data_IF_657222884370
#
_entry.id   IF_657222884370
#
_cell.length_a   1.000
_cell.length_b   1.000
_cell.length_c   1.000
_cell.angle_alpha   90.00
_cell.angle_beta   90.00
_cell.angle_gamma   90.00
#
_symmetry.space_group_name_H-M   'P 1'
#
loop_
_entity.id
_entity.type
_entity.pdbx_description
1 polymer ?
#
# COMPACT_ATOMS: atom_id res chain seq x y z
N UNK A 1 56.91 -20.38 -41.01
CA UNK A 1 55.55 -19.92 -39.90
C UNK A 1 55.95 -19.43 -38.88
N UNK A 2 55.79 -18.19 -38.46
CA UNK A 2 55.88 -17.82 -36.71
C UNK A 2 54.69 -17.19 -36.67
N UNK A 3 53.86 -17.19 -35.95
CA UNK A 3 52.62 -16.43 -35.33
C UNK A 3 52.72 -15.95 -34.13
N UNK A 4 52.37 -14.55 -34.09
CA UNK A 4 52.51 -14.18 -33.04
C UNK A 4 51.12 -13.81 -32.34
N UNK A 5 50.93 -13.86 -30.95
CA UNK A 5 49.91 -13.54 -30.26
C UNK A 5 49.51 -12.53 -29.98
N UNK A 6 48.45 -11.79 -30.87
CA UNK A 6 47.72 -10.39 -30.42
C UNK A 6 46.93 -10.49 -29.08
N UNK A 7 46.94 -10.39 -27.61
CA UNK A 7 46.38 -10.31 -26.82
C UNK A 7 44.95 -9.46 -26.58
N UNK A 8 43.64 -9.69 -27.08
CA UNK A 8 42.66 -9.32 -26.96
C UNK A 8 42.22 -8.95 -25.53
N UNK A 9 42.51 -8.22 -24.95
CA UNK A 9 41.94 -7.58 -23.97
C UNK A 9 40.36 -7.28 -23.74
N UNK A 10 39.14 -8.38 -23.26
CA UNK A 10 38.26 -8.13 -23.38
C UNK A 10 38.18 -7.50 -22.02
N UNK A 11 37.41 -5.79 -22.11
CA UNK A 11 37.12 -5.12 -21.19
C UNK A 11 35.33 -5.28 -20.72
N UNK A 12 36.23 -6.38 -19.48
CA UNK A 12 34.79 -6.52 -18.69
C UNK A 12 34.53 -5.29 -18.16
N UNK A 13 33.22 -4.87 -18.68
CA UNK A 13 31.93 -4.02 -17.72
C UNK A 13 31.98 -4.25 -16.17
N UNK A 14 32.36 -3.92 -15.91
CA UNK A 14 32.08 -4.05 -14.17
C UNK A 14 31.01 -3.21 -13.90
N UNK A 15 29.88 -4.37 -13.87
CA UNK A 15 28.65 -4.19 -13.69
C UNK A 15 28.37 -3.69 -12.27
N UNK A 16 28.22 -2.56 -12.18
CA UNK A 16 28.10 -1.51 -10.45
C UNK A 16 27.01 -2.14 -9.74
N UNK A 17 27.43 -2.72 -8.86
CA UNK A 17 26.13 -3.31 -7.67
C UNK A 17 25.15 -1.71 -7.37
N UNK A 18 24.04 -2.18 -7.86
CA UNK A 18 23.17 -1.12 -6.84
C UNK A 18 22.32 -1.24 -5.77
N UNK A 19 23.27 -1.03 -5.10
CA UNK A 19 22.51 -1.15 -3.56
C UNK A 19 21.45 -0.13 -3.57
N UNK A 20 20.03 -0.28 -3.16
CA UNK A 20 18.81 0.03 -2.49
C UNK A 20 17.42 0.28 -2.99
N UNK A 21 16.81 -1.01 -2.96
CA UNK A 21 15.64 -0.94 -2.28
C UNK A 21 15.16 -1.21 -1.11
N UNK A 22 15.26 -0.33 -0.04
CA UNK A 22 15.26 -0.22 1.12
C UNK A 22 14.43 0.29 1.85
N UNK A 23 13.71 1.62 0.75
CA UNK A 23 13.26 2.97 1.38
C UNK A 23 11.23 1.91 1.24
N UNK A 24 10.75 0.84 1.28
CA UNK A 24 10.05 0.54 0.92
C UNK A 24 9.01 -0.51 1.94
N UNK A 25 10.42 -1.37 1.80
CA UNK A 25 9.89 -2.87 2.51
C UNK A 25 10.85 -2.60 3.97
N UNK A 26 10.36 -2.92 5.01
CA UNK A 26 11.09 -2.82 6.40
C UNK A 26 10.21 -3.62 7.64
N UNK A 27 11.19 -4.42 8.57
CA UNK A 27 10.13 -5.24 9.47
C UNK A 27 10.07 -4.24 11.03
N UNK A 28 9.33 -4.18 11.44
CA UNK A 28 9.93 -3.95 13.19
C UNK A 28 9.95 -5.45 13.81
N UNK A 29 10.13 -6.59 13.42
CA UNK A 29 10.25 -7.73 13.88
C UNK A 29 10.80 -8.89 12.86
N UNK A 30 11.95 -8.93 12.44
CA UNK A 30 12.16 -9.83 11.78
C UNK A 30 12.70 -11.49 12.43
N UNK A 31 11.63 -12.55 12.21
CA UNK A 31 11.55 -13.97 12.94
C UNK A 31 12.52 -14.29 13.19
N UNK A 32 13.03 -14.18 12.09
CA UNK A 32 14.43 -15.33 12.07
C UNK A 32 16.00 -14.77 12.60
N UNK A 33 15.20 -13.64 13.05
CA UNK A 33 16.84 -12.98 13.72
C UNK A 33 16.18 -12.79 15.84
N UNK A 34 15.24 -13.20 15.58
CA UNK A 34 14.77 -12.74 17.17
C UNK A 34 13.14 -13.23 17.41
N UNK A 35 12.77 -13.31 18.70
CA UNK A 35 11.27 -13.93 18.35
C UNK A 35 10.38 -12.40 18.80
N UNK A 36 9.26 -12.94 17.48
CA UNK A 36 8.32 -11.78 17.21
C UNK A 36 6.80 -12.47 17.87
N UNK A 37 5.88 -11.12 17.78
CA UNK A 37 4.42 -11.93 18.25
C UNK A 37 3.95 -12.64 17.02
N UNK A 38 2.79 -13.26 17.12
CA UNK A 38 2.14 -13.85 15.91
C UNK A 38 1.41 -12.58 14.89
N UNK A 39 1.49 -12.96 13.38
CA UNK A 39 1.04 -12.16 12.80
C UNK A 39 -0.44 -12.29 13.03
N UNK A 40 -1.52 -11.14 12.42
CA UNK A 40 -3.07 -11.02 12.68
C UNK A 40 -2.97 -11.44 11.41
N UNK A 41 -3.58 -12.76 11.27
CA UNK A 41 -4.30 -13.44 10.57
C UNK A 41 -5.42 -13.00 9.45
N UNK A 42 -5.76 -13.11 8.44
CA UNK A 42 -7.12 -13.06 7.74
C UNK A 42 -7.96 -14.70 8.22
N UNK A 43 -9.19 -14.35 8.54
CA UNK A 43 -9.98 -15.80 9.84
C UNK A 43 -11.13 -16.13 8.63
N UNK A 44 -11.12 -15.62 7.05
CA UNK A 44 -11.56 -15.86 6.10
C UNK A 44 -10.65 -16.38 5.10
N UNK A 45 -11.58 -17.38 3.73
CA UNK A 45 -10.91 -17.85 2.76
C UNK A 45 -11.11 -16.78 1.41
N UNK A 46 -12.25 -15.66 1.58
CA UNK A 46 -12.07 -14.14 0.90
C UNK A 46 -12.15 -12.92 1.23
N UNK A 47 -11.95 -11.89 0.91
CA UNK A 47 -11.64 -10.79 1.77
C UNK A 47 -12.06 -9.83 0.39
N UNK A 48 -12.84 -8.87 0.03
CA UNK A 48 -12.94 -7.90 -0.80
C UNK A 48 -13.18 -6.35 -0.26
N UNK A 49 -12.60 -5.59 -0.72
CA UNK A 49 -12.31 -4.13 -0.40
C UNK A 49 -12.63 -3.61 -1.95
N UNK A 50 -14.28 -2.89 -2.48
CA UNK A 50 -14.23 -1.94 -2.71
C UNK A 50 -14.22 -0.55 -2.57
N UNK A 51 -13.11 0.38 -2.60
CA UNK A 51 -12.58 1.35 -1.77
C UNK A 51 -14.24 2.60 -2.75
N UNK A 52 -14.35 1.91 -3.89
CA UNK A 52 -15.76 3.33 -4.33
C UNK A 52 -16.99 3.25 -2.95
N UNK A 53 -17.41 2.00 -2.56
CA UNK A 53 -17.88 2.04 -0.96
C UNK A 53 -17.53 2.43 -0.03
N UNK A 54 -18.54 3.26 1.24
CA UNK A 54 -17.96 3.64 2.00
C UNK A 54 -17.61 2.04 3.48
N UNK A 55 -16.64 2.85 3.73
CA UNK A 55 -16.27 1.90 4.61
C UNK A 55 -15.38 0.55 4.31
N UNK A 56 -15.34 0.65 3.32
CA UNK A 56 -13.89 -0.84 2.69
C UNK A 56 -12.82 -0.89 2.82
N UNK A 57 -12.62 0.65 3.30
CA UNK A 57 -11.16 0.64 4.12
C UNK A 57 -10.88 0.56 5.91
N UNK A 58 -12.17 -0.15 6.20
CA UNK A 58 -12.30 -0.64 7.76
C UNK A 58 -10.60 -1.21 8.39
N UNK A 59 -10.25 -2.37 7.41
CA UNK A 59 -9.62 -3.25 7.88
C UNK A 59 -7.80 -3.01 7.63
N UNK A 60 -7.66 -1.72 7.01
CA UNK A 60 -6.64 -0.99 6.22
C UNK A 60 -5.83 0.14 7.49
N UNK A 61 -4.75 0.24 7.49
CA UNK A 61 -3.79 1.22 8.31
C UNK A 61 -3.37 1.91 7.09
N UNK A 62 -3.13 3.52 8.01
CA UNK A 62 -2.34 4.16 6.82
C UNK A 62 -0.80 4.29 7.45
N UNK A 63 -0.39 4.41 6.65
CA UNK A 63 1.51 4.87 6.90
C UNK A 63 1.54 6.17 7.39
N UNK A 64 2.89 6.78 8.28
CA UNK A 64 2.82 8.26 9.11
C UNK A 64 2.75 9.58 8.14
N UNK A 65 1.91 10.21 8.28
CA UNK A 65 1.54 11.44 6.97
C UNK A 65 0.99 11.26 5.73
N UNK A 66 0.41 10.01 5.68
CA UNK A 66 -0.44 9.70 4.82
C UNK A 66 -1.74 10.04 5.16
N UNK A 67 -2.54 10.40 3.65
CA UNK A 67 -3.55 10.99 3.52
C UNK A 67 -4.61 10.19 2.32
N UNK A 68 -5.25 9.62 2.60
CA UNK A 68 -5.71 9.10 0.68
C UNK A 68 -7.49 9.75 1.07
N UNK A 69 -7.85 9.75 -0.15
CA UNK A 69 -9.23 10.08 -0.48
C UNK A 69 -9.70 9.49 -0.94
N UNK A 70 -11.55 9.17 -0.62
CA UNK A 70 -11.93 7.96 -1.28
C UNK A 70 -13.20 8.88 -1.78
N UNK A 71 -13.44 7.95 -3.03
CA UNK A 71 -14.52 8.54 -4.16
C UNK A 71 -15.48 7.10 -5.10
N UNK A 72 -15.28 7.84 -6.26
CA UNK A 72 -15.99 7.13 -7.57
C UNK A 72 -14.45 6.52 -8.21
N UNK A 73 -13.37 7.17 -8.06
CA UNK A 73 -12.22 6.39 -8.71
C UNK A 73 -11.62 5.50 -7.68
N UNK A 74 -12.74 5.59 -6.36
CA UNK A 74 -11.54 4.42 -5.04
C UNK A 74 -10.62 5.33 -3.84
N UNK A 75 -9.51 4.32 -4.21
CA UNK A 75 -8.56 4.91 -3.38
C UNK A 75 -7.56 6.04 -3.90
N UNK A 76 -7.35 7.26 -3.37
CA UNK A 76 -6.43 7.76 -4.51
C UNK A 76 -5.54 8.49 -3.73
N UNK A 77 -4.08 8.15 -4.12
CA UNK A 77 -2.42 7.77 -3.85
C UNK A 77 -2.00 8.94 -4.12
N UNK A 78 -1.95 10.38 -3.93
CA UNK A 78 -1.75 11.76 -4.20
C UNK A 78 -0.37 12.44 -3.80
N UNK A 79 0.13 12.40 -4.45
CA UNK A 79 1.83 13.07 -4.59
C UNK A 79 1.75 14.68 -4.99
N UNK A 80 1.27 15.60 -4.49
CA UNK A 80 1.50 16.62 -4.69
C UNK A 80 2.47 17.92 -4.58
N UNK A 81 3.70 17.03 -3.89
CA UNK A 81 4.93 17.72 -3.19
C UNK A 81 5.86 17.01 -2.97
N UNK A 82 7.04 17.30 -2.86
CA UNK A 82 8.15 16.30 -2.22
C UNK A 82 8.27 15.79 -0.51
N UNK A 83 8.12 15.04 -0.35
CA UNK A 83 8.35 14.15 1.25
C UNK A 83 6.91 13.40 1.35
N UNK A 84 5.85 13.75 -0.10
CA UNK A 84 4.57 12.42 0.38
C UNK A 84 5.22 11.02 -0.27
N UNK A 85 4.28 10.23 0.61
CA UNK A 85 4.97 8.91 -0.21
C UNK A 85 3.25 8.06 0.40
N UNK A 86 2.43 8.36 0.51
CA UNK A 86 0.95 7.89 0.39
C UNK A 86 1.25 6.07 0.26
N UNK A 87 0.84 5.68 1.54
CA UNK A 87 0.40 4.19 1.44
C UNK A 87 -0.35 3.45 2.55
N UNK A 88 -0.68 2.36 1.99
CA UNK A 88 -1.77 1.52 3.11
C UNK A 88 -1.19 0.29 2.97
N UNK A 89 -1.76 -0.40 4.40
CA UNK A 89 -1.21 -1.66 4.61
C UNK A 89 -2.42 -2.28 5.43
N UNK A 90 -2.70 -3.79 4.92
CA UNK A 90 -3.89 -4.47 5.26
C UNK A 90 -3.53 -4.24 6.87
N UNK A 91 -4.49 -4.29 7.20
CA UNK A 91 -4.38 -4.54 8.98
C UNK A 91 -4.10 -6.19 9.28
N UNK A 92 -4.04 -7.22 8.61
CA UNK A 92 -4.12 -8.41 8.62
C UNK A 92 -2.94 -9.07 7.33
N UNK A 93 -2.46 -10.16 7.38
CA UNK A 93 -1.69 -11.36 6.66
C UNK A 93 -2.60 -12.17 6.42
N UNK A 94 -2.13 -12.37 4.82
CA UNK A 94 -2.55 -14.12 4.24
C UNK A 94 -1.46 -15.17 4.06
N UNK A 95 -1.45 -16.21 3.84
CA UNK A 95 -0.53 -17.26 3.68
C UNK A 95 -0.79 -18.37 2.32
N UNK A 96 -0.40 -18.03 1.34
CA UNK A 96 -0.66 -18.18 0.19
C UNK A 96 -2.01 -18.57 -0.19
N UNK A 97 -2.22 -18.26 -1.50
CA UNK A 97 -3.66 -17.42 -2.11
C UNK A 97 -3.48 -16.55 -3.25
N UNK A 98 -4.67 -15.68 -3.43
CA UNK A 98 -4.59 -14.69 -4.41
C UNK A 98 -4.96 -13.29 -3.96
N UNK A 99 -4.30 -12.79 -4.45
CA UNK A 99 -4.38 -11.05 -4.89
C UNK A 99 -4.86 -9.98 -5.88
N UNK A 100 -5.92 -9.48 -6.00
CA UNK A 100 -6.20 -9.05 -7.18
C UNK A 100 -6.66 -7.70 -7.06
N UNK A 101 -5.28 -7.07 -7.66
CA UNK A 101 -5.93 -4.94 -7.49
C UNK A 101 -6.62 -5.10 -8.56
N UNK A 102 -7.44 -4.15 -8.56
CA UNK A 102 -8.03 -3.02 -9.76
C UNK A 102 -7.35 -1.43 -9.81
N UNK A 103 -6.61 -1.36 -10.41
CA UNK A 103 -5.89 0.04 -10.05
C UNK A 103 -5.65 0.76 -11.32
N UNK A 104 -5.44 1.77 -11.75
CA UNK A 104 -4.55 2.39 -12.69
C UNK A 104 -3.25 3.54 -12.13
N UNK A 105 -2.38 3.57 -12.62
CA UNK A 105 -0.80 3.93 -11.95
C UNK A 105 -0.60 5.26 -12.08
N UNK A 106 -0.03 6.07 -11.42
CA UNK A 106 0.39 7.39 -11.13
C UNK A 106 1.17 7.97 -12.48
N UNK A 107 1.13 8.67 -13.06
CA UNK A 107 1.86 9.80 -14.38
C UNK A 107 2.63 10.39 -13.67
N UNK A 108 4.19 10.45 -14.17
CA UNK A 108 5.22 11.32 -13.45
C UNK A 108 6.77 10.66 -14.06
N UNK A 109 7.38 11.59 -14.61
CA UNK A 109 8.94 11.06 -14.17
C UNK A 109 9.27 10.50 -13.29
N UNK A 110 10.14 9.53 -12.42
CA UNK A 110 10.19 9.59 -10.98
C UNK A 110 9.83 9.02 -10.12
N UNK A 111 8.32 9.13 -10.69
CA UNK A 111 7.14 8.25 -9.82
C UNK A 111 6.84 7.23 -10.19
N UNK A 112 6.48 6.49 -9.18
CA UNK A 112 6.43 5.31 -8.55
C UNK A 112 4.92 4.47 -7.83
N UNK A 113 4.40 3.94 -8.93
CA UNK A 113 3.45 3.17 -7.98
C UNK A 113 3.45 1.48 -7.61
N UNK A 114 3.07 0.99 -6.35
CA UNK A 114 3.27 -0.46 -6.06
C UNK A 114 2.38 -0.96 -5.37
N UNK A 115 2.56 -2.25 -5.34
CA UNK A 115 1.51 -3.09 -5.09
C UNK A 115 2.68 -4.01 -4.61
N UNK A 116 2.11 -4.30 -2.70
CA UNK A 116 3.27 -5.06 -2.33
C UNK A 116 2.75 -5.88 -1.57
N UNK A 117 3.13 -7.51 -1.73
CA UNK A 117 3.06 -8.15 -0.71
C UNK A 117 4.28 -8.17 0.12
N UNK A 118 4.17 -8.38 1.46
CA UNK A 118 5.59 -8.32 2.27
C UNK A 118 5.43 -8.90 3.59
N UNK A 119 6.26 -9.93 3.99
CA UNK A 119 6.32 -10.72 5.47
C UNK A 119 7.40 -10.02 6.56
N UNK A 120 7.27 -10.15 7.61
CA UNK A 120 7.69 -9.74 8.53
C UNK A 120 9.07 -10.42 8.70
N UNK A 121 9.43 -11.30 8.07
CA UNK A 121 11.15 -11.95 7.57
C UNK A 121 11.54 -11.35 6.40
N UNK A 122 10.50 -10.35 5.57
CA UNK A 122 11.38 -9.83 4.38
C UNK A 122 11.15 -11.20 3.02
N UNK A 123 10.49 -11.84 2.86
CA UNK A 123 10.39 -12.07 1.89
C UNK A 123 8.92 -11.14 0.94
N UNK A 124 8.83 -10.87 -0.03
CA UNK A 124 8.38 -9.70 -0.86
C UNK A 124 8.15 -10.56 -2.47
N UNK A 125 6.89 -9.69 -2.60
CA UNK A 125 6.10 -9.85 -4.07
C UNK A 125 6.14 -8.54 -4.20
N UNK A 126 5.98 -7.81 -5.66
CA UNK A 126 5.62 -6.57 -6.18
C UNK A 126 5.55 -6.84 -7.84
N UNK A 127 4.43 -5.61 -7.85
CA UNK A 127 4.37 -4.82 -9.24
C UNK A 127 4.83 -3.50 -9.00
N UNK A 128 5.48 -3.02 -9.79
CA UNK A 128 6.01 -1.51 -9.66
C UNK A 128 6.04 -1.11 -11.08
N UNK A 129 5.67 0.50 -11.15
CA UNK A 129 4.78 0.78 -12.32
C UNK A 129 5.89 2.50 -12.33
N UNK A 130 6.77 2.70 -13.73
CA UNK A 130 6.91 3.79 -13.45
C UNK A 130 6.23 4.88 -14.12
N UNK A 131 5.92 5.48 -13.53
CA UNK A 131 4.80 6.66 -14.19
C UNK A 131 5.44 7.63 -15.26
N UNK A 132 6.84 7.57 -15.85
CA UNK A 132 7.77 7.71 -16.88
C UNK A 132 7.55 6.96 -18.28
N UNK A 133 6.35 5.68 -18.12
CA UNK A 133 6.62 4.67 -18.94
C UNK A 133 5.11 4.08 -18.96
N UNK A 134 4.27 4.58 -20.23
CA UNK A 134 2.96 4.26 -20.09
C UNK A 134 2.50 3.45 -21.13
N UNK A 135 3.62 2.41 -21.46
CA UNK A 135 3.71 0.92 -21.63
C UNK A 135 4.15 -0.55 -20.68
N UNK A 136 4.61 0.19 -19.64
CA UNK A 136 5.09 -1.27 -18.77
C UNK A 136 4.95 -1.34 -17.51
N UNK A 137 4.82 -2.63 -16.72
CA UNK A 137 5.02 -2.85 -15.76
C UNK A 137 6.13 -3.87 -15.10
N UNK A 138 7.02 -3.17 -14.22
CA UNK A 138 7.37 -4.56 -13.36
C UNK A 138 6.64 -5.71 -12.34
N UNK A 139 7.35 -6.64 -12.52
CA UNK A 139 7.11 -7.64 -11.67
C UNK A 139 8.26 -7.94 -10.83
N UNK A 140 8.79 -8.05 -9.79
CA UNK A 140 10.05 -8.64 -9.05
C UNK A 140 9.51 -9.43 -7.77
N UNK A 141 10.17 -9.77 -7.34
CA UNK A 141 10.36 -10.38 -5.63
C UNK A 141 11.54 -10.93 -5.13
N UNK A 142 11.54 -10.60 -3.82
CA UNK A 142 12.73 -10.92 -2.58
C UNK A 142 12.25 -12.77 -1.69
N UNK A 143 13.16 -12.81 -1.33
CA UNK A 143 12.98 -14.08 0.15
C UNK A 143 14.33 -13.40 1.05
N UNK A 144 13.61 -13.21 2.52
CA UNK A 144 14.76 -13.05 3.51
C UNK A 144 15.43 -11.93 3.49
N UNK A 145 14.85 -10.77 2.70
CA UNK A 145 15.26 -9.33 2.23
C UNK A 145 16.61 -9.80 1.33
N UNK A 146 16.92 -11.15 0.62
CA UNK A 146 17.79 -11.20 0.08
C UNK A 146 18.18 -10.33 -1.57
N UNK A 147 19.27 -9.24 -1.48
CA UNK A 147 19.19 -8.17 -2.08
C UNK A 147 20.96 -8.54 -3.16
N UNK A 148 21.58 -9.92 -2.45
CA UNK A 148 22.74 -10.46 -3.04
C UNK A 148 22.30 -10.32 -5.11
N UNK A 149 21.48 -10.55 -5.73
CA UNK A 149 21.41 -10.35 -7.12
C UNK A 149 19.92 -9.25 -7.02
N UNK A 150 20.20 -8.70 -8.16
CA UNK A 150 19.05 -7.56 -9.05
C UNK A 150 18.04 -8.42 -10.07
N UNK A 151 18.54 -9.28 -10.37
CA UNK A 151 17.98 -10.59 -11.65
C UNK A 151 16.74 -11.27 -11.26
N UNK A 152 15.87 -10.39 -10.46
CA UNK A 152 14.40 -10.54 -10.32
C UNK A 152 13.25 -10.29 -10.79
N UNK A 153 13.86 -8.59 -11.64
CA UNK A 153 12.80 -7.91 -12.05
C UNK A 153 13.00 -8.22 -13.43
N UNK A 154 11.12 -7.83 -13.82
CA UNK A 154 11.01 -8.56 -15.25
C UNK A 154 10.17 -7.62 -15.66
N UNK A 155 10.01 -6.39 -16.79
CA UNK A 155 9.48 -6.23 -17.31
C UNK A 155 7.68 -6.87 -18.05
N UNK A 156 7.01 -5.97 -18.09
CA UNK A 156 6.04 -6.70 -19.04
C UNK A 156 5.33 -5.41 -19.51
N UNK A 157 4.84 -5.62 -20.96
CA UNK A 157 3.96 -4.75 -22.23
C UNK A 157 2.92 -4.92 -21.33
N UNK A 158 2.15 -3.93 -20.87
CA UNK A 158 0.38 -3.62 -20.49
C UNK A 158 0.34 -1.78 -21.38
N UNK A 159 -1.04 -1.83 -22.01
CA UNK A 159 -1.71 -0.66 -22.55
C UNK A 159 -2.21 0.16 -21.59
N UNK A 160 -1.32 1.38 -21.77
CA UNK A 160 -1.52 2.64 -21.31
C UNK A 160 -1.75 2.24 -19.61
N UNK A 161 -1.10 1.93 -18.72
CA UNK A 161 -1.53 1.29 -17.25
C UNK A 161 -1.65 2.57 -16.86
N UNK A 162 -0.93 3.73 -17.04
CA UNK A 162 -1.52 5.74 -16.34
C UNK A 162 -2.61 6.28 -16.91
N UNK A 163 -3.41 5.36 -17.87
CA UNK A 163 -4.70 5.97 -18.54
C UNK A 163 -5.72 4.91 -18.25
N UNK A 164 -5.89 4.07 -18.43
CA UNK A 164 -6.90 2.77 -18.01
C UNK A 164 -6.92 2.55 -16.68
N UNK A 165 -7.71 1.35 -15.99
CA UNK A 165 -7.70 0.78 -15.16
C UNK A 165 -7.53 -0.37 -15.61
N UNK A 166 -6.50 -1.55 -15.03
CA UNK A 166 -6.12 -2.63 -14.73
C UNK A 166 -6.73 -4.05 -13.89
N UNK A 167 -6.54 -5.02 -13.84
CA UNK A 167 -6.28 -6.03 -12.26
C UNK A 167 -5.35 -6.82 -12.75
N UNK A 168 -4.43 -6.14 -11.56
CA UNK A 168 -3.15 -6.80 -11.33
C UNK A 168 -3.27 -7.88 -10.52
N UNK A 169 -2.59 -8.98 -10.25
CA UNK A 169 -3.10 -10.50 -10.10
C UNK A 169 -1.77 -11.07 -9.57
N UNK A 170 -1.61 -11.27 -8.11
CA UNK A 170 -0.33 -12.50 -7.80
C UNK A 170 -1.45 -13.64 -7.18
N UNK A 171 -1.15 -14.21 -7.67
CA UNK A 171 -1.18 -16.18 -7.74
C UNK A 171 0.02 -17.03 -7.00
N UNK A 172 -0.34 -17.28 -5.62
CA UNK A 172 0.75 -17.38 -4.91
C UNK A 172 0.62 -18.66 -3.84
N UNK A 173 1.48 -19.84 -4.38
CA UNK A 173 1.54 -21.59 -3.18
C UNK A 173 2.54 -21.80 -3.06
N UNK A 174 2.41 -22.56 -2.06
CA UNK A 174 4.12 -23.45 -2.15
C UNK A 174 4.90 -23.71 -3.48
N UNK A 175 4.38 -24.08 -4.34
CA UNK A 175 4.83 -24.51 -5.61
C UNK A 175 5.34 -23.82 -6.78
N UNK A 176 4.29 -22.42 -6.88
CA UNK A 176 4.32 -21.42 -7.67
C UNK A 176 4.20 -20.28 -7.46
N UNK A 177 4.29 -19.04 -8.01
CA UNK A 177 4.21 -17.95 -7.88
C UNK A 177 4.03 -17.47 -9.50
N UNK A 178 2.87 -16.85 -9.99
CA UNK A 178 2.30 -16.48 -10.54
C UNK A 178 1.82 -14.82 -10.62
N UNK A 179 2.20 -14.03 -11.90
CA UNK A 179 1.88 -12.68 -12.08
C UNK A 179 0.82 -12.85 -13.07
N UNK A 180 -0.65 -12.13 -12.91
CA UNK A 180 -1.04 -11.49 -14.11
C UNK A 180 -2.17 -10.43 -14.18
N UNK A 181 -2.40 -9.81 -15.60
CA UNK A 181 -2.78 -9.04 -16.09
C UNK A 181 -3.79 -8.65 -16.71
N UNK A 182 -4.96 -8.52 -16.46
CA UNK A 182 -6.30 -8.60 -16.67
C UNK A 182 -6.68 -10.26 -16.78
N UNK A 183 -6.57 -11.45 -15.85
CA UNK A 183 -7.11 -12.72 -15.87
C UNK A 183 -5.86 -13.45 -16.73
N UNK A 184 -5.13 -12.83 -17.67
CA UNK A 184 -3.68 -13.30 -18.42
C UNK A 184 -2.39 -13.50 -17.53
N UNK A 185 -2.21 -14.47 -17.65
CA UNK A 185 -1.14 -14.98 -16.82
C UNK A 185 0.11 -14.79 -17.50
N UNK A 186 1.24 -13.66 -16.83
CA UNK A 186 2.72 -13.11 -17.55
C UNK A 186 3.97 -13.74 -17.65
N UNK A 187 3.76 -14.15 -16.48
CA UNK A 187 4.95 -14.35 -15.52
C UNK A 187 4.68 -15.89 -14.77
N UNK A 188 5.49 -16.58 -14.53
CA UNK A 188 5.25 -17.82 -13.76
C UNK A 188 6.74 -18.23 -12.92
N UNK A 189 6.51 -18.75 -11.71
CA UNK A 189 8.17 -18.51 -11.09
C UNK A 189 7.70 -19.95 -10.19
N UNK A 190 8.38 -20.61 -10.21
CA UNK A 190 8.57 -21.72 -10.00
C UNK A 190 8.82 -21.82 -8.26
N UNK A 191 8.41 -23.03 -7.13
CA UNK A 191 9.66 -22.81 -5.86
C UNK A 191 10.85 -23.29 -6.28
N UNK A 192 11.12 -23.99 -7.22
CA UNK A 192 12.40 -24.78 -7.49
C UNK A 192 13.24 -23.90 -8.56
N UNK A 193 12.91 -22.68 -9.14
CA UNK A 193 13.49 -21.82 -9.73
C UNK A 193 14.59 -21.22 -9.61
N UNK A 194 15.69 -21.10 -10.43
CA UNK A 194 17.12 -20.85 -10.23
C UNK A 194 16.96 -18.51 -9.64
N UNK A 195 16.36 -18.29 -10.09
CA UNK A 195 15.88 -17.04 -9.55
C UNK A 195 15.19 -17.09 -8.20
N UNK A 196 14.86 -18.21 -7.76
CA UNK A 196 14.18 -18.27 -6.57
C UNK A 196 15.32 -19.33 -5.59
N UNK A 197 16.53 -19.30 -6.09
CA UNK A 197 17.49 -19.86 -5.52
C UNK A 197 16.93 -21.67 -5.04
N UNK A 198 16.49 -22.01 -5.82
CA UNK A 198 15.84 -23.47 -5.60
C UNK A 198 14.81 -23.53 -4.07
N UNK A 199 14.11 -22.68 -4.16
CA UNK A 199 13.68 -22.25 -2.79
C UNK A 199 13.61 -21.67 -2.21
N UNK A 200 14.94 -21.40 -1.56
CA UNK A 200 15.68 -20.31 -0.63
C UNK A 200 15.33 -19.01 -0.65
N UNK A 201 15.00 -18.52 -1.62
CA UNK A 201 14.72 -16.97 -1.99
C UNK A 201 13.41 -17.17 -2.81
N UNK A 202 12.28 -18.04 -2.03
CA UNK A 202 10.67 -18.15 -2.96
C UNK A 202 10.29 -17.65 -1.64
N UNK A 203 9.33 -16.76 -2.14
CA UNK A 203 7.93 -15.86 -1.27
C UNK A 203 8.05 -16.87 -0.59
N UNK A 204 7.52 -17.34 0.64
CA UNK A 204 6.68 -18.65 1.66
C UNK A 204 6.70 -17.94 3.18
N UNK A 205 6.41 -17.22 3.23
CA UNK A 205 5.66 -16.51 4.94
C UNK A 205 4.71 -16.15 4.73
N UNK A 206 3.58 -15.57 6.17
CA UNK A 206 2.59 -14.86 5.51
C UNK A 206 2.89 -13.32 5.28
N UNK A 207 1.90 -12.71 4.68
CA UNK A 207 2.33 -11.23 3.69
C UNK A 207 0.88 -10.61 4.00
N UNK A 208 0.96 -9.26 4.55
CA UNK A 208 0.36 -8.15 4.52
C UNK A 208 0.26 -7.70 2.93
N UNK A 209 -0.90 -6.99 2.34
CA UNK A 209 -0.96 -6.31 0.81
C UNK A 209 -0.92 -5.06 1.30
N UNK A 210 -0.01 -4.06 0.98
CA UNK A 210 1.05 -2.60 0.77
C UNK A 210 0.26 -2.60 -0.70
N UNK A 211 -0.19 -1.19 -0.51
CA UNK A 211 -0.36 -0.18 -1.68
C UNK A 211 -0.16 1.41 -1.49
N UNK A 212 0.73 1.77 -2.74
CA UNK A 212 1.17 3.10 -2.58
C UNK A 212 1.69 3.77 -4.14
N UNK A 213 1.72 4.81 -3.61
CA UNK A 213 2.33 6.06 -4.69
C UNK A 213 3.80 6.75 -4.02
N UNK A 214 5.02 6.80 -4.53
CA UNK A 214 6.33 7.41 -3.73
C UNK A 214 7.27 8.00 -5.13
N UNK A 215 7.90 8.91 -4.91
CA UNK A 215 8.87 9.46 -5.55
C UNK A 215 9.83 8.61 -5.63
N UNK A 216 10.38 8.04 -6.47
CA UNK A 216 11.68 6.98 -6.64
C UNK A 216 12.93 7.99 -7.20
N UNK A 217 12.68 8.70 -8.07
CA UNK A 217 13.41 10.16 -8.55
C UNK A 217 13.42 11.32 -7.93
N UNK A 218 12.54 11.10 -6.56
CA UNK A 218 12.97 11.79 -5.89
C UNK A 218 14.21 12.64 -4.74
N UNK A 219 14.55 13.82 -3.98
CA UNK A 219 15.71 14.73 -3.90
C UNK A 219 16.09 13.51 -2.84
N UNK A 220 16.97 13.42 -2.01
CA UNK A 220 17.21 12.40 -1.15
C UNK A 220 17.67 10.62 -1.88
N UNK A 221 16.77 10.39 -2.69
CA UNK A 221 17.50 9.09 -3.03
C UNK A 221 18.25 8.62 -3.61
N UNK A 222 19.02 7.66 -3.95
CA UNK A 222 20.03 6.98 -4.55
C UNK A 222 19.86 7.05 -6.08
N UNK A 223 21.30 7.60 -6.40
CA UNK A 223 21.49 7.14 -8.08
C UNK A 223 20.83 6.15 -8.94
N UNK A 224 21.28 4.55 -7.82
CA UNK A 224 20.33 3.63 -8.87
C UNK A 224 18.54 3.63 -8.89
N UNK A 225 18.11 3.95 -7.81
CA UNK A 225 16.42 3.93 -7.80
C UNK A 225 15.67 5.33 -8.47
N UNK A 226 16.66 6.03 -8.20
CA UNK A 226 16.42 7.73 -9.22
C UNK A 226 16.53 7.18 -11.31
N UNK A 227 17.47 6.40 -11.24
CA UNK A 227 17.54 6.01 -12.88
C UNK A 227 16.80 5.11 -13.39
N UNK A 228 16.30 3.75 -11.94
CA UNK A 228 15.26 3.32 -12.29
C UNK A 228 13.61 3.87 -12.45
N UNK A 229 13.82 4.87 -11.59
CA UNK A 229 12.56 5.53 -11.70
C UNK A 229 12.26 6.36 -13.27
N UNK A 230 13.37 6.54 -13.78
CA UNK A 230 13.41 7.37 -15.29
C UNK A 230 14.04 8.70 -15.08
N UNK A 231 14.73 9.00 -13.98
CA UNK A 231 15.52 10.64 -13.51
C UNK A 231 14.18 11.27 -12.24
N UNK A 232 14.50 12.35 -12.38
CA UNK A 232 14.29 13.19 -11.01
C UNK A 232 12.48 13.63 -11.06
N UNK A 233 11.95 13.21 -10.43
CA UNK A 233 10.40 14.22 -10.07
C UNK A 233 10.48 15.55 -10.34
N UNK A 234 9.48 16.16 -11.14
CA UNK A 234 9.23 17.56 -11.36
C UNK A 234 7.90 17.55 -10.64
N UNK A 235 8.30 18.35 -9.60
CA UNK A 235 6.76 18.25 -8.21
C UNK A 235 5.98 19.05 -8.95
N UNK A 236 6.63 19.97 -9.76
CA UNK A 236 5.64 21.00 -10.82
C UNK A 236 4.65 20.83 -11.66
N UNK A 237 4.64 19.70 -11.89
CA UNK A 237 3.84 18.88 -12.97
C UNK A 237 2.87 18.13 -12.07
N UNK A 238 2.41 17.90 -10.81
CA UNK A 238 1.67 17.52 -9.39
C UNK A 238 0.35 18.11 -9.66
N UNK A 239 -0.88 17.46 -9.10
CA UNK A 239 -0.05 16.71 -8.42
C UNK A 239 -0.92 14.57 -8.70
N UNK A 240 0.43 13.92 -8.92
CA UNK A 240 0.25 12.66 -9.05
C UNK A 240 -0.21 11.78 -8.50
N UNK A 241 -1.32 11.24 -9.30
CA UNK A 241 -2.08 10.20 -8.73
C UNK A 241 -2.59 8.54 -9.18
N UNK A 242 -2.31 7.96 -8.13
CA UNK A 242 -2.55 6.56 -8.78
C UNK A 242 -3.73 6.07 -7.86
N UNK A 243 -4.81 5.40 -8.41
CA UNK A 243 -6.04 5.46 -7.86
C UNK A 243 -6.15 3.68 -7.88
N UNK A 244 -6.47 3.10 -6.55
CA UNK A 244 -6.84 2.32 -6.68
C UNK A 244 -8.96 1.43 -6.39
N UNK A 245 -9.15 1.01 -6.72
CA UNK A 245 -10.72 0.86 -6.91
C UNK A 245 -11.10 -0.79 -6.27
N UNK A 246 -10.82 -1.54 -6.26
CA UNK A 246 -10.84 -2.70 -5.80
C UNK A 246 -9.82 -3.51 -5.27
N UNK A 247 -9.82 -3.97 -4.15
CA UNK A 247 -8.87 -5.18 -4.05
C UNK A 247 -9.85 -6.74 -3.20
N UNK A 248 -9.41 -7.83 -4.36
CA UNK A 248 -9.78 -8.66 -3.69
C UNK A 248 -8.88 -9.83 -3.80
N UNK A 249 -8.87 -10.71 -2.45
CA UNK A 249 -8.16 -11.38 -1.69
C UNK A 249 -8.80 -12.80 -1.28
N UNK A 250 -8.28 -13.98 -1.76
CA UNK A 250 -8.45 -15.27 -1.76
C UNK A 250 -6.88 -15.91 -0.77
N UNK A 251 -7.43 -15.65 0.28
CA UNK A 251 -6.42 -16.80 1.41
C UNK A 251 -6.28 -18.14 1.92
N UNK A 252 -5.75 -18.79 1.24
CA UNK A 252 -5.21 -20.34 0.91
C UNK A 252 -5.47 -21.08 2.48
N UNK A 253 -4.84 -20.44 3.81
CA UNK A 253 -4.77 -20.96 4.90
C UNK A 253 -5.23 -19.78 6.01
N UNK A 254 -6.93 -19.80 5.85
CA UNK A 254 -7.72 -19.11 6.88
C UNK A 254 -7.09 -19.45 8.38
N UNK A 255 -7.10 -18.19 9.10
CA UNK A 255 -6.11 -18.22 10.38
C UNK A 255 -6.27 -17.04 11.02
N UNK A 256 -6.38 -16.77 12.56
CA UNK A 256 -6.71 -15.60 13.54
C UNK A 256 -5.50 -14.60 13.36
N UNK A 257 -4.25 -15.88 13.47
CA UNK A 257 -2.82 -15.48 13.11
C UNK A 257 -1.70 -16.52 13.16
N UNK A 258 -0.74 -16.02 12.61
CA UNK A 258 0.40 -17.26 12.13
C UNK A 258 1.49 -16.64 13.33
N UNK A 259 1.60 -18.05 13.51
CA UNK A 259 3.00 -17.66 14.61
C UNK A 259 4.14 -18.58 14.09
N UNK A 260 5.55 -17.75 13.48
CA UNK A 260 7.07 -18.61 13.01
C UNK A 260 7.03 -19.57 14.55
N UNK A 261 7.54 -20.64 14.01
CA UNK A 261 7.86 -21.85 15.11
C UNK A 261 8.98 -21.98 15.40
N UNK A 262 10.02 -21.50 14.34
CA UNK A 262 11.33 -21.31 14.39
C UNK A 262 11.95 -20.64 13.83
N UNK A 263 13.23 -20.16 13.54
CA UNK A 263 13.51 -19.05 13.01
C UNK A 263 14.27 -18.92 11.44
N UNK A 264 13.73 -20.45 11.20
CA UNK A 264 14.12 -20.71 9.56
C UNK A 264 13.72 -20.07 8.43
N UNK A 265 12.42 -19.42 8.42
CA UNK A 265 12.11 -18.52 7.54
C UNK A 265 11.17 -19.90 6.24
N UNK A 266 10.80 -20.90 6.78
CA UNK A 266 10.62 -21.81 5.62
C UNK A 266 8.99 -22.09 6.12
N UNK A 267 7.99 -22.10 5.33
CA UNK A 267 6.64 -22.28 5.33
C UNK A 267 6.14 -23.39 5.86
N UNK A 268 6.92 -24.62 6.33
CA UNK A 268 6.83 -25.39 7.51
C UNK A 268 6.85 -25.09 8.75
N UNK A 269 7.52 -24.12 9.07
CA UNK A 269 7.82 -23.52 10.14
C UNK A 269 6.24 -22.60 10.71
N UNK A 270 5.66 -22.36 9.85
CA UNK A 270 4.46 -21.25 10.23
C UNK A 270 3.45 -21.96 10.63
N UNK A 271 2.83 -22.08 12.12
CA UNK A 271 1.76 -22.23 12.87
C UNK A 271 0.53 -21.44 12.95
N UNK A 272 -1.09 -22.48 12.40
CA UNK A 272 -1.62 -21.72 12.02
C UNK A 272 -2.01 -21.25 13.14
N UNK A 273 -2.97 -20.70 13.98
CA UNK A 273 -3.56 -20.34 15.05
C UNK A 273 -5.39 -19.94 14.93
N UNK A 274 -5.85 -21.05 14.78
CA UNK A 274 -7.56 -21.08 14.71
C UNK A 274 -8.40 -20.45 16.29
N UNK A 275 -7.75 -19.91 16.86
CA UNK A 275 -8.48 -19.53 18.09
C UNK A 275 -7.89 -18.21 18.70
N UNK A 276 -8.28 -17.36 19.24
CA UNK A 276 -7.65 -15.81 19.80
C UNK A 276 -8.77 -14.91 19.99
N UNK A 277 -8.31 -13.80 20.39
CA UNK A 277 -8.62 -12.43 19.97
C UNK A 277 -8.77 -11.53 19.01
N UNK A 278 -8.22 -12.08 17.78
CA UNK A 278 -8.22 -11.69 16.44
C UNK A 278 -9.24 -11.87 15.62
N UNK A 279 -9.25 -13.55 16.22
CA UNK A 279 -10.72 -14.14 15.29
C UNK A 279 -12.10 -13.27 15.96
N UNK A 280 -12.16 -12.57 16.93
CA UNK A 280 -13.18 -11.25 17.36
C UNK A 280 -13.30 -10.44 16.88
N UNK A 281 -11.91 -9.53 16.66
CA UNK A 281 -11.83 -8.31 15.62
C UNK A 281 -12.94 -8.82 14.92
N UNK A 282 -14.11 -7.26 14.56
CA UNK A 282 -15.43 -7.49 13.59
C UNK A 282 -15.38 -7.86 12.67
N UNK A 283 -16.19 -8.63 12.36
CA UNK A 283 -15.93 -9.44 10.79
C UNK A 283 -16.66 -10.85 11.29
N UNK A 284 -15.91 -11.92 11.93
CA UNK A 284 -15.80 -13.23 11.99
C UNK A 284 -17.25 -13.38 12.85
N UNK A 285 -17.91 -13.97 11.61
CA UNK A 285 -18.97 -14.77 11.98
C UNK A 285 -19.09 -16.14 12.42
N UNK A 286 -19.35 -16.00 13.97
CA UNK A 286 -19.30 -17.27 14.66
C UNK A 286 -19.74 -18.49 14.23
N UNK A 287 -19.79 -19.41 13.09
CA UNK A 287 -19.90 -20.46 12.78
C UNK A 287 -19.30 -21.59 14.01
N UNK A 288 -20.44 -21.12 15.47
CA UNK A 288 -19.79 -21.95 16.30
C UNK A 288 -20.62 -23.14 16.13
N UNK A 289 -19.78 -24.31 15.52
CA UNK A 289 -20.79 -25.46 16.05
C UNK A 289 -20.80 -26.29 17.57
N UNK A 290 -22.32 -25.50 18.30
CA UNK A 290 -22.11 -25.79 19.66
C UNK A 290 -22.03 -27.62 19.67
N UNK A 291 -20.78 -28.25 20.16
CA UNK A 291 -21.25 -29.74 20.66
C UNK A 291 -22.43 -29.92 21.63
N UNK A 292 -23.31 -30.26 21.23
CA UNK A 292 -24.26 -30.69 22.20
C UNK A 292 -24.43 -31.80 22.47
N UNK A 293 -24.09 -32.78 23.23
CA UNK A 293 -24.01 -33.91 23.57
C UNK A 293 -25.29 -34.61 24.02
N UNK A 294 -25.78 -35.54 23.24
CA UNK A 294 -27.65 -36.43 23.58
C UNK A 294 -27.07 -37.78 23.51
N UNK A 295 -27.86 -38.49 23.90
CA UNK A 295 -27.30 -40.09 24.12
C UNK A 295 -28.07 -40.79 23.10
N UNK A 296 -27.39 -42.04 22.91
CA UNK A 296 -27.63 -42.93 22.03
C UNK A 296 -29.27 -43.48 21.91
N UNK A 297 -29.49 -43.61 20.25
CA UNK A 297 -30.05 -44.94 20.26
C UNK A 297 -29.76 -45.27 18.87
N UNK A 298 -30.31 -46.55 18.40
CA UNK A 298 -29.64 -46.98 17.43
C UNK A 298 -30.64 -47.62 16.14
N UNK A 299 -30.63 -47.39 14.90
CA UNK A 299 -31.09 -47.83 14.08
C UNK A 299 -30.33 -47.75 12.79
N UNK A 300 -30.39 -49.04 11.68
CA UNK A 300 -30.54 -49.15 10.48
C UNK A 300 -30.63 -48.69 9.36
N UNK A 301 -29.93 -48.01 8.48
CA UNK A 301 -30.27 -47.71 7.28
C UNK A 301 -29.31 -47.77 6.06
N UNK A 302 -29.25 -49.03 5.08
CA UNK A 302 -28.36 -49.05 4.21
C UNK A 302 -28.59 -47.79 3.20
N UNK A 303 -28.07 -46.70 2.90
CA UNK A 303 -28.29 -45.98 1.95
C UNK A 303 -27.04 -45.48 0.58
N UNK A 304 -27.11 -45.64 -0.57
CA UNK A 304 -26.06 -45.56 -1.22
C UNK A 304 -26.76 -44.48 -1.66
N UNK A 305 -25.67 -43.29 -1.76
CA UNK A 305 -25.91 -42.07 -3.31
C UNK A 305 -24.85 -41.74 -3.08
N UNK A 306 -24.68 -40.83 -4.56
CA UNK A 306 -23.53 -40.43 -5.13
C UNK A 306 -23.07 -39.42 -4.41
N UNK A 307 -21.93 -38.90 -4.34
CA UNK A 307 -20.96 -37.97 -3.84
C UNK A 307 -20.81 -36.73 -5.19
N UNK A 308 -22.20 -35.72 -5.08
CA UNK A 308 -21.49 -34.68 -5.36
C UNK A 308 -20.83 -33.44 -4.91
N UNK A 309 -20.14 -33.39 -5.35
CA UNK A 309 -18.91 -32.39 -5.27
C UNK A 309 -19.27 -30.77 -4.95
N UNK A 310 -20.08 -30.73 -4.26
CA UNK A 310 -20.59 -28.99 -3.82
C UNK A 310 -18.91 -28.15 -3.37
N UNK A 311 -19.06 -27.42 -4.49
CA UNK A 311 -18.00 -26.20 -4.46
C UNK A 311 -17.89 -25.30 -3.40
N UNK A 312 -17.57 -25.42 -1.67
CA UNK A 312 -17.43 -24.68 -0.97
C UNK A 312 -17.70 -23.26 -1.26
N UNK A 313 -18.72 -22.50 -2.15
CA UNK A 313 -18.21 -20.95 -2.15
C UNK A 313 -17.67 -20.32 -1.02
N UNK A 314 -16.96 -19.71 -0.35
CA UNK A 314 -17.27 -19.42 0.82
C UNK A 314 -17.13 -18.13 0.70
N UNK A 315 -18.49 -17.16 1.27
CA UNK A 315 -18.98 -16.18 1.26
C UNK A 315 -17.89 -14.87 1.22
N UNK A 316 -17.51 -14.06 0.62
CA UNK A 316 -16.62 -12.92 0.67
C UNK A 316 -16.93 -12.08 2.11
N UNK A 317 -15.82 -11.80 2.82
CA UNK A 317 -16.20 -10.66 3.71
C UNK A 317 -15.27 -9.35 3.67
N UNK A 318 -16.35 -8.36 3.63
CA UNK A 318 -15.98 -6.73 3.84
C UNK A 318 -15.41 -6.76 5.21
N UNK A 319 -15.66 -7.05 6.34
CA UNK A 319 -15.13 -6.75 7.64
C UNK A 319 -13.86 -8.23 8.22
N UNK A 320 -12.66 -7.22 7.89
CA UNK A 320 -11.62 -8.59 8.55
C UNK A 320 -11.38 -7.73 10.09
N UNK A 321 -10.21 -8.29 10.64
CA UNK A 321 -9.30 -7.77 11.81
C UNK A 321 -8.57 -6.63 11.20
N UNK A 322 -9.06 -5.30 12.58
CA UNK A 322 -8.86 -4.11 12.16
C UNK A 322 -7.35 -3.74 13.67
N UNK A 323 -6.36 -3.33 13.52
CA UNK A 323 -5.73 -3.28 14.28
C UNK A 323 -5.37 -1.81 14.63
N UNK A 324 -5.26 -1.64 15.82
CA UNK A 324 -5.45 -0.30 16.69
C UNK A 324 -3.94 0.16 17.37
N UNK A 325 -2.97 0.31 16.16
CA UNK A 325 -1.98 0.89 15.97
C UNK A 325 -2.44 2.39 16.25
N UNK A 326 -1.32 3.03 17.14
CA UNK A 326 -1.51 4.54 17.34
C UNK A 326 -0.92 5.29 15.89
N UNK A 327 -1.19 4.92 14.76
CA UNK A 327 -0.80 5.66 13.41
C UNK A 327 -2.07 6.53 13.18
N UNK A 328 -2.00 7.63 12.60
CA UNK A 328 -3.23 8.53 12.49
C UNK A 328 -4.26 7.72 11.68
N UNK A 329 -5.21 8.10 12.35
CA UNK A 329 -6.84 7.31 11.12
C UNK A 329 -6.84 8.28 9.97
N UNK A 330 -6.97 7.32 9.07
CA UNK A 330 -7.44 7.78 7.93
C UNK A 330 -8.12 8.83 7.57
N UNK A 331 -7.77 9.82 7.45
CA UNK A 331 -8.18 11.24 7.42
C UNK A 331 -9.19 11.36 6.20
N UNK A 332 -10.62 10.31 5.99
CA UNK A 332 -11.42 10.37 4.76
C UNK A 332 -12.04 11.44 4.53
N UNK A 333 -11.28 12.48 3.26
CA UNK A 333 -12.43 13.68 2.73
C UNK A 333 -13.18 13.03 1.95
N UNK A 334 -14.25 13.16 1.70
CA UNK A 334 -15.27 12.24 0.85
C UNK A 334 -15.47 13.95 0.23
N UNK A 335 -15.75 13.95 -0.89
CA UNK A 335 -15.97 15.00 -1.77
C UNK A 335 -17.63 14.27 -2.20
N UNK A 336 -18.14 15.13 -1.64
CA UNK A 336 -19.86 15.32 -2.02
C UNK A 336 -19.77 16.43 -3.45
N UNK A 337 -19.69 15.86 -4.62
CA UNK A 337 -19.90 16.73 -5.87
C UNK A 337 -21.37 17.21 -6.02
N UNK A 338 -22.18 18.07 -4.79
CA UNK A 338 -23.38 18.73 -4.81
C UNK A 338 -23.30 19.17 -6.29
N UNK A 339 -23.73 18.62 -7.28
CA UNK A 339 -24.25 19.83 -8.59
C UNK A 339 -25.20 20.34 -8.32
N UNK A 340 -25.18 21.50 -7.65
CA UNK A 340 -26.41 22.71 -6.98
C UNK A 340 -26.28 23.94 -8.40
N UNK A 341 -27.48 23.63 -9.30
CA UNK A 341 -27.96 24.40 -10.53
C UNK A 341 -28.81 25.15 -9.98
N UNK A 342 -28.63 26.87 -8.87
CA UNK A 342 -29.82 27.75 -9.25
C UNK A 342 -29.18 28.71 -7.85
N UNK A 343 -29.40 29.69 -8.33
CA UNK A 343 -29.26 30.64 -7.54
C UNK A 343 -29.94 31.38 -6.48
N UNK A 344 -29.43 32.23 -5.18
CA UNK A 344 -29.93 32.72 -4.29
C UNK A 344 -31.36 32.29 -3.29
N UNK A 345 -30.63 32.66 -1.93
CA UNK A 345 -30.56 33.64 -1.56
C UNK A 345 -29.34 33.54 -0.10
N UNK A 346 -29.12 34.91 0.86
CA UNK A 346 -28.46 34.82 1.82
C UNK A 346 -29.19 34.56 3.03
N UNK A 347 -28.48 33.91 4.13
CA UNK A 347 -28.30 34.46 5.40
C UNK A 347 -27.87 33.73 6.52
N UNK A 348 -26.72 33.93 7.53
CA UNK A 348 -26.44 33.29 8.65
C UNK A 348 -25.92 31.78 9.51
N UNK A 349 -25.08 31.77 9.50
CA UNK A 349 -24.05 30.65 10.72
C UNK A 349 -25.13 30.23 11.61
N UNK A 350 -25.27 29.17 11.91
CA UNK A 350 -25.76 28.80 13.27
C UNK A 350 -25.53 27.29 13.82
N UNK A 351 -24.37 27.05 14.94
CA UNK A 351 -24.13 25.75 14.81
C UNK A 351 -24.64 25.14 15.76
N UNK A 352 -25.25 23.83 15.45
CA UNK A 352 -25.68 23.11 16.43
C UNK A 352 -24.99 21.17 16.24
N UNK A 353 -24.40 21.30 17.60
CA UNK A 353 -24.29 19.85 18.01
C UNK A 353 -25.39 19.04 19.02
N UNK A 354 -24.94 17.89 19.18
CA UNK A 354 -26.11 17.11 19.92
C UNK A 354 -27.52 17.10 19.01
N UNK A 355 -28.46 16.11 19.88
CA UNK A 355 -28.07 15.39 20.69
C UNK A 355 -28.34 14.10 20.92
N UNK A 356 -27.40 13.13 21.58
CA UNK A 356 -28.04 11.78 21.80
C UNK A 356 -28.37 12.26 23.24
N UNK A 357 -29.64 11.76 24.31
CA UNK A 357 -29.90 12.14 25.60
C UNK A 357 -29.92 11.44 26.21
N UNK A 358 -29.45 11.50 28.07
CA UNK A 358 -30.18 11.07 28.99
C UNK A 358 -30.12 12.44 29.73
N UNK A 359 -31.31 12.19 30.50
CA UNK A 359 -31.73 13.16 31.83
C UNK A 359 -32.34 12.05 33.17
N UNK A 360 -31.93 12.74 34.49
CA UNK A 360 -33.28 13.49 34.96
C UNK A 360 -33.02 14.72 35.93
N UNK A 361 -33.86 15.54 35.88
CA UNK A 361 -34.36 15.90 36.91
C UNK A 361 -33.58 16.66 38.64
N UNK A 362 -33.46 17.90 38.75
CA UNK A 362 -32.78 17.96 40.23
C UNK A 362 -33.25 19.86 40.54
N UNK A 363 -34.26 20.31 40.76
CA UNK A 363 -34.67 21.55 41.74
C UNK A 363 -34.20 22.82 41.88
N UNK A 364 -34.47 23.59 41.34
CA UNK A 364 -33.44 25.49 42.19
C UNK A 364 -34.10 25.62 43.53
N UNK A 365 -32.84 26.03 44.26
CA UNK A 365 -33.78 26.83 44.71
C UNK A 365 -32.93 28.56 44.98
N UNK A 366 -32.56 29.62 45.63
CA UNK A 366 -32.62 31.09 45.67
C UNK A 366 -32.66 31.75 46.91
N UNK A 367 -31.28 32.81 46.76
CA UNK A 367 -31.38 33.56 47.75
C UNK A 367 -30.21 34.91 47.19
N UNK A 368 -30.37 36.07 48.11
CA UNK A 368 -29.98 37.02 48.08
C UNK A 368 -29.12 36.96 48.72
N UNK A 369 -27.77 38.18 48.97
CA UNK A 369 -28.26 39.64 49.03
C UNK A 369 -27.00 40.33 49.12
N UNK A 370 -26.79 41.76 48.49
CA UNK A 370 -25.90 42.79 49.05
C UNK A 370 -24.84 42.81 49.45
N UNK A 371 -23.75 43.38 49.15
CA UNK A 371 -23.58 45.04 49.41
C UNK A 371 -22.54 46.19 48.85
N UNK A 372 -22.73 47.26 48.60
CA UNK A 372 -22.14 48.07 47.88
C UNK A 372 -20.38 48.70 49.17
N UNK A 373 -19.26 49.28 48.43
CA UNK A 373 -19.03 49.51 46.97
C UNK A 373 -17.39 49.83 47.04
N UNK A 374 -16.60 51.24 46.53
CA UNK A 374 -16.70 52.71 46.18
C UNK A 374 -15.78 52.92 45.31
N UNK A 375 -15.82 53.90 44.17
CA UNK A 375 -15.00 54.72 43.73
C UNK A 375 -13.23 53.79 42.96
N UNK A 376 -12.80 54.85 42.53
CA UNK A 376 -12.59 55.77 41.35
C UNK A 376 -11.75 56.35 41.05
N UNK A 377 -10.83 56.32 39.71
CA UNK A 377 -10.46 57.28 39.16
C UNK A 377 -10.02 57.04 37.55
N UNK A 378 -9.23 58.03 36.78
CA UNK A 378 -9.07 58.28 35.19
C UNK A 378 -8.78 59.32 34.76
N UNK A 379 -8.05 59.90 33.71
CA UNK A 379 -7.87 58.95 32.27
C UNK A 379 -6.53 59.49 31.84
N UNK A 380 -6.69 58.97 30.64
CA UNK A 380 -5.43 59.82 29.42
C UNK A 380 -4.56 59.19 28.66
N UNK A 381 -3.94 59.04 27.29
CA UNK A 381 -4.26 59.58 26.55
C UNK A 381 -2.92 60.33 25.86
N UNK A 382 -2.34 60.41 24.58
CA UNK A 382 -2.58 59.81 23.33
C UNK A 382 -1.31 59.85 22.37
N UNK A 383 -1.29 59.36 21.10
CA UNK A 383 -0.83 59.39 20.03
C UNK A 383 0.90 60.14 19.63
N UNK A 384 1.38 59.83 19.12
CA UNK A 384 1.50 59.16 17.47
C UNK A 384 2.02 58.91 16.35
N UNK A 385 2.44 58.35 15.46
CA UNK A 385 3.31 58.73 14.03
C UNK A 385 4.79 58.80 14.06
N UNK A 386 5.41 58.16 12.55
CA UNK A 386 6.34 57.79 11.90
C UNK A 386 6.89 56.77 11.58
N UNK A 387 7.01 56.01 9.98
CA UNK A 387 7.27 56.64 9.18
C UNK A 387 8.88 57.12 8.63
N UNK A 388 9.61 56.21 7.64
CA UNK A 388 9.35 55.99 6.48
C UNK A 388 10.42 54.74 5.96
N UNK A 389 10.10 54.32 4.47
CA UNK A 389 10.75 53.28 4.22
C UNK A 389 12.23 53.21 3.74
N UNK A 390 13.13 52.88 2.92
CA UNK A 390 13.31 52.29 1.17
C UNK A 390 14.24 51.20 0.73
N UNK A 391 13.67 50.75 -0.43
CA UNK A 391 14.25 50.25 -1.68
C UNK A 391 16.00 49.90 -1.38
N UNK A 392 16.56 49.21 -2.10
CA UNK A 392 16.19 48.43 -3.87
C UNK A 392 17.23 48.00 -4.50
N UNK A 393 17.14 47.36 -5.50
CA UNK A 393 18.14 47.47 -6.80
C UNK A 393 18.36 46.08 -7.36
N UNK A 394 19.12 45.89 -8.61
CA UNK A 394 19.25 44.32 -9.16
C UNK A 394 20.68 44.46 -10.31
N UNK A 395 20.93 43.56 -10.60
CA UNK A 395 21.96 43.68 -11.71
C UNK A 395 22.41 42.44 -12.41
N UNK A 396 22.77 41.96 -13.60
CA UNK A 396 22.85 41.31 -14.24
C UNK A 396 24.45 40.63 -15.02
N UNK A 397 24.54 39.39 -15.74
CA UNK A 397 25.41 38.81 -16.22
C UNK A 397 26.28 37.43 -16.35
N UNK A 398 26.22 36.53 -17.28
CA UNK A 398 26.40 36.24 -18.91
C UNK A 398 26.80 35.20 -19.42
N UNK A 399 26.28 34.74 -20.20
CA UNK A 399 26.72 33.65 -21.09
C UNK A 399 28.36 32.98 -20.99
N UNK A 400 27.79 31.33 -21.14
CA UNK A 400 29.27 30.80 -21.83
C UNK A 400 28.55 29.48 -22.12
N UNK A 401 28.32 29.71 -24.07
CA UNK A 401 27.77 28.68 -24.61
C UNK A 401 28.83 27.61 -25.17
N UNK A 402 28.82 26.06 -25.31
CA UNK A 402 29.86 25.32 -25.67
C UNK A 402 29.19 24.06 -26.49
N UNK A 403 29.07 23.89 -27.40
CA UNK A 403 28.35 23.07 -28.20
C UNK A 403 29.28 22.27 -29.43
N UNK A 404 28.63 21.20 -29.62
CA UNK A 404 29.48 20.60 -30.66
C UNK A 404 28.48 19.02 -30.95
N UNK A 405 28.39 19.91 -32.21
CA UNK A 405 27.66 18.72 -33.42
C UNK A 405 28.56 17.68 -33.81
N UNK A 406 27.76 16.38 -33.73
CA UNK A 406 28.23 15.26 -34.51
C UNK A 406 26.67 14.73 -35.22
N UNK A 407 27.22 14.73 -36.28
CA UNK A 407 26.28 13.46 -36.79
C UNK A 407 26.84 12.62 -37.39
N UNK A 408 25.79 11.91 -38.27
CA UNK A 408 26.71 10.73 -39.21
C UNK A 408 26.29 9.44 -38.09
N UNK A 409 25.85 7.97 -38.75
CA UNK A 409 25.16 7.39 -39.70
C UNK A 409 24.02 6.71 -39.45
N UNK A 410 23.18 6.43 -40.51
CA UNK A 410 22.23 5.51 -40.57
C UNK A 410 23.15 4.45 -41.58
N UNK A 411 22.45 3.08 -40.13
CA UNK A 411 23.40 1.84 -40.18
C UNK A 411 21.61 0.72 -40.00
N UNK A 412 21.24 0.41 -40.80
CA UNK A 412 20.60 -0.94 -41.41
C UNK A 412 21.61 -2.11 -41.56
N UNK A 413 21.41 -3.30 -40.63
CA UNK A 413 21.11 -4.75 -41.16
C UNK A 413 21.22 -6.17 -39.71
N UNK A 414 20.04 -6.77 -39.78
CA UNK A 414 19.62 -7.99 -40.42
C UNK A 414 20.74 -8.60 -39.96
N UNK A 415 21.36 -9.28 -38.84
CA UNK A 415 20.75 -10.46 -38.91
C UNK A 415 20.49 -11.00 -36.91
#
# INVERSE_FOLDING_TARGET
MRFQLFSQRAAVALATSLPLILAQTSTDCDPTKKSCPADIGLPASKYVADFTTAGANSSWTAAAYTTIEYGSDGAVFTIAKEGQAPTIETDFYIFFGRVDVTMKAASGRGIVSSIVLESDDLDEIDWEFIGGDNGKVQSNFYGKANTTTYDRVVYHDVATPQDTYHTYSIDWTSERLQFLIDGSIIRTIAYADPLAVYGKNYPQTPMRVKLGNWAGGGPGQNKGTVEWAGGDVDFSKGPFKMLVRKVEITNNNPACSYEYGDRSGSFESIKKVSTGNSCKAQGGSNSNSTSSSTTTATASGNGTTTASTTSDEGTAVTDAPTVSRSVAPIRQTVLLSTTVTGSAYSTNSASVSALNSDAPTGTADSTTDTTNAVGSDSPAATTSSGVETSTGGASTNTILTAGSFVGVAVGFFML
#
